data_IF_696434091982
#
_entry.id   IF_696434091982
#
_cell.length_a   1.000
_cell.length_b   1.000
_cell.length_c   1.000
_cell.angle_alpha   90.00
_cell.angle_beta   90.00
_cell.angle_gamma   90.00
#
_symmetry.space_group_name_H-M   'P 1'
#
loop_
_entity.id
_entity.type
_entity.pdbx_description
1 polymer ?
#
# COMPACT_ATOMS: atom_id res chain seq x y z
N UNK A 1 -7.18 -10.31 -4.30
CA UNK A 1 -6.14 -9.86 -3.91
C UNK A 1 -4.51 -10.96 -3.80
N UNK A 2 -4.15 -11.11 -5.28
CA UNK A 2 -2.96 -11.73 -5.63
C UNK A 2 -1.75 -12.18 -5.07
N UNK A 3 -1.38 -10.74 -5.11
CA UNK A 3 -0.43 -10.12 -4.56
C UNK A 3 -0.35 -10.48 -2.66
N UNK A 4 -1.42 -9.69 -1.88
CA UNK A 4 -1.08 -10.39 -0.55
C UNK A 4 -0.73 -11.65 -0.33
N UNK A 5 -1.77 -12.59 -1.22
CA UNK A 5 -1.37 -14.73 -1.32
C UNK A 5 0.35 -14.80 -1.04
N UNK A 6 1.21 -13.78 -2.58
CA UNK A 6 2.62 -14.11 -2.42
C UNK A 6 3.14 -13.54 -0.94
N UNK A 7 3.04 -12.29 -0.66
CA UNK A 7 3.22 -11.76 0.59
C UNK A 7 3.49 -12.95 1.60
N UNK A 8 2.46 -13.24 1.60
CA UNK A 8 2.11 -14.42 3.04
C UNK A 8 2.83 -15.60 2.96
N UNK A 9 3.17 -15.90 1.61
CA UNK A 9 3.13 -17.60 1.42
C UNK A 9 4.40 -17.75 1.05
N UNK A 10 4.97 -16.61 0.60
CA UNK A 10 6.41 -16.64 -0.03
C UNK A 10 7.49 -16.32 0.99
N UNK A 11 6.58 -15.22 1.68
CA UNK A 11 7.30 -13.86 2.06
C UNK A 11 7.32 -14.02 3.54
N UNK A 12 5.81 -14.70 3.99
CA UNK A 12 5.76 -15.41 5.57
C UNK A 12 5.36 -14.05 6.57
N UNK A 13 4.67 -12.73 5.70
CA UNK A 13 3.94 -12.04 6.16
C UNK A 13 2.71 -12.07 6.68
N UNK A 14 3.19 -11.44 8.10
CA UNK A 14 1.66 -11.65 8.72
C UNK A 14 0.80 -11.02 8.65
N UNK A 15 -0.68 -11.78 7.84
CA UNK A 15 -1.59 -11.80 7.66
C UNK A 15 -2.48 -10.30 8.26
N UNK A 16 -1.97 -10.41 9.87
CA UNK A 16 -2.84 -9.14 10.21
C UNK A 16 -1.92 -7.80 10.55
N UNK A 17 -0.59 -8.11 9.68
CA UNK A 17 0.09 -6.52 9.25
C UNK A 17 -0.72 -6.15 8.10
N UNK A 18 -1.33 -6.77 7.26
CA UNK A 18 -2.07 -6.41 5.90
C UNK A 18 -3.32 -6.35 5.48
N UNK A 19 -3.63 -5.07 5.01
CA UNK A 19 -4.47 -4.80 4.62
C UNK A 19 -4.83 -4.65 3.11
N UNK A 20 -5.70 -5.74 2.52
CA UNK A 20 -6.50 -5.79 0.51
C UNK A 20 -7.23 -4.72 0.33
N UNK A 21 -7.10 -3.18 -0.12
CA UNK A 21 -7.88 -2.42 -0.84
C UNK A 21 -8.32 -2.67 -2.03
N UNK A 22 -9.42 -2.84 -2.66
CA UNK A 22 -9.53 -2.59 -4.17
C UNK A 22 -10.22 -1.06 -4.47
N UNK A 23 -9.77 -0.55 -5.21
CA UNK A 23 -10.37 1.09 -5.51
C UNK A 23 -11.19 1.20 -6.44
N UNK A 24 -11.02 0.17 -7.61
CA UNK A 24 -11.76 -0.19 -8.88
C UNK A 24 -11.11 1.36 -9.88
N UNK A 25 -12.14 1.27 -11.07
CA UNK A 25 -12.11 2.92 -11.70
C UNK A 25 -12.16 4.55 -10.91
N UNK A 26 -13.01 4.82 -9.61
CA UNK A 26 -13.15 5.46 -8.87
C UNK A 26 -12.10 6.30 -8.07
N UNK A 27 -10.70 6.15 -8.71
CA UNK A 27 -9.84 7.08 -7.82
C UNK A 27 -8.52 6.52 -9.26
N UNK A 28 -8.46 6.99 -9.86
CA UNK A 28 -7.78 7.09 -11.64
C UNK A 28 -6.51 8.04 -10.85
N UNK A 29 -5.09 7.20 -11.29
CA UNK A 29 -4.41 8.64 -11.41
C UNK A 29 -4.17 9.80 -12.17
N UNK A 30 -4.78 9.12 -13.73
CA UNK A 30 -4.30 9.97 -14.51
C UNK A 30 -5.98 10.01 -15.41
N UNK A 31 -6.33 10.51 -15.91
CA UNK A 31 -7.57 10.69 -16.97
C UNK A 31 -7.82 9.23 -17.91
N UNK A 32 -9.32 8.44 -17.94
CA UNK A 32 -9.25 7.20 -18.94
C UNK A 32 -9.22 7.68 -20.27
N UNK A 33 -9.01 8.53 -21.06
CA UNK A 33 -9.29 9.09 -22.19
C UNK A 33 -8.39 8.13 -23.24
N UNK A 34 -7.03 7.26 -23.22
CA UNK A 34 -6.77 7.07 -24.17
C UNK A 34 -6.19 5.45 -23.49
N UNK A 35 -5.79 5.00 -24.14
CA UNK A 35 -4.95 3.22 -23.87
C UNK A 35 -4.10 3.49 -23.14
N UNK A 36 -3.15 4.33 -23.13
CA UNK A 36 -1.79 4.33 -22.50
C UNK A 36 -2.10 4.85 -21.08
N UNK A 37 -3.29 5.77 -20.70
CA UNK A 37 -3.50 5.90 -19.54
C UNK A 37 -4.23 5.01 -18.59
N UNK A 38 -4.84 4.77 -19.43
CA UNK A 38 -5.89 2.81 -18.70
C UNK A 38 -5.14 2.36 -18.27
N UNK A 39 -4.26 1.67 -18.79
CA UNK A 39 -2.77 1.08 -18.94
C UNK A 39 -2.07 1.00 -17.41
N UNK A 40 -1.62 2.69 -17.53
CA UNK A 40 -0.96 3.05 -16.25
C UNK A 40 -2.07 2.95 -14.83
N UNK A 41 -3.33 3.05 -15.12
CA UNK A 41 -4.28 3.25 -13.81
C UNK A 41 -4.21 1.77 -13.39
N UNK A 42 -3.96 0.46 -14.20
CA UNK A 42 -3.96 -0.55 -13.68
C UNK A 42 -2.85 -1.24 -12.74
N UNK A 43 -2.98 -0.68 -11.66
CA UNK A 43 -1.41 -0.92 -10.61
C UNK A 43 -2.27 -1.31 -9.00
N UNK A 44 -1.07 -1.79 -8.74
CA UNK A 44 -0.97 -1.87 -7.53
C UNK A 44 -0.09 -1.17 -6.45
N UNK A 45 -0.83 -0.29 -5.56
CA UNK A 45 0.20 0.43 -4.57
C UNK A 45 0.40 -0.39 -3.24
N UNK A 46 1.55 -0.35 -2.37
CA UNK A 46 2.39 -0.68 -1.84
C UNK A 46 2.05 0.62 -0.94
N UNK A 47 1.46 0.62 0.50
CA UNK A 47 2.32 1.54 1.19
C UNK A 47 2.32 1.25 2.61
N UNK A 48 4.08 1.49 3.00
CA UNK A 48 4.41 0.68 4.34
C UNK A 48 4.11 1.40 5.25
N UNK A 49 2.95 1.58 5.65
CA UNK A 49 3.44 2.20 7.13
C UNK A 49 4.09 1.64 8.59
N UNK A 50 4.77 3.16 9.20
CA UNK A 50 5.67 2.85 10.27
C UNK A 50 4.92 2.55 11.38
N UNK A 51 4.90 1.83 12.73
CA UNK A 51 4.20 1.75 13.82
C UNK A 51 4.21 3.23 14.50
N UNK A 52 3.23 3.81 14.17
CA UNK A 52 2.61 4.75 15.07
C UNK A 52 3.04 5.40 16.23
N UNK A 53 3.22 4.37 17.30
CA UNK A 53 3.81 4.34 18.34
C UNK A 53 5.35 4.33 18.39
N UNK A 54 6.26 3.79 17.79
CA UNK A 54 7.61 3.85 17.64
C UNK A 54 8.07 5.26 16.90
N UNK A 55 7.16 5.86 16.46
CA UNK A 55 7.70 7.05 15.82
C UNK A 55 7.21 8.04 16.61
N UNK A 56 6.13 8.32 17.50
CA UNK A 56 5.57 9.11 18.54
C UNK A 56 7.32 8.97 19.44
N UNK A 57 7.58 7.71 19.82
CA UNK A 57 9.01 7.54 20.98
C UNK A 57 10.32 8.30 19.72
N UNK A 58 10.31 7.92 18.73
CA UNK A 58 11.14 8.67 17.84
C UNK A 58 11.49 10.25 18.32
N UNK A 59 10.30 10.84 18.25
CA UNK A 59 9.85 12.10 17.89
C UNK A 59 10.11 12.80 19.52
N UNK A 60 9.98 11.98 20.59
CA UNK A 60 10.27 12.27 22.17
C UNK A 60 11.60 12.17 22.41
N UNK A 61 12.08 11.37 21.67
CA UNK A 61 13.62 11.55 22.12
C UNK A 61 14.65 12.47 21.69
N UNK A 62 14.02 12.47 20.33
CA UNK A 62 14.78 13.93 19.55
C UNK A 62 14.00 15.46 19.71
N UNK A 63 13.26 15.30 20.69
CA UNK A 63 13.05 16.66 21.50
C UNK A 63 13.80 16.63 22.88
N UNK A 64 14.55 16.11 23.21
CA UNK A 64 14.88 16.22 24.65
C UNK A 64 16.34 16.48 24.19
#
# INVERSE_FOLDING_TARGET
>A
TSVIRILQNDYDVSPARMTAAGRSYYMPLVDNDNAANRAKNRRTRIVVLPKLDQFYDLIQQGMQ
#
